data_IF_585921995054
#
_entry.id   IF_585921995054
#
_cell.length_a   1.000
_cell.length_b   1.000
_cell.length_c   1.000
_cell.angle_alpha   90.00
_cell.angle_beta   90.00
_cell.angle_gamma   90.00
#
_symmetry.space_group_name_H-M   'P 1'
#
loop_
_entity.id
_entity.type
_entity.pdbx_description
1 polymer ?
#
# COMPACT_ATOMS: atom_id res chain seq x y z
N UNK A 1 18.81 -21.66 0.31
CA UNK A 1 17.80 -21.21 -0.87
C UNK A 1 16.78 -20.72 -0.10
N UNK A 2 16.05 -20.01 0.30
CA UNK A 2 15.08 -19.29 1.04
C UNK A 2 14.02 -18.80 0.02
N UNK A 3 13.15 -19.68 -0.63
CA UNK A 3 12.30 -19.23 -1.65
C UNK A 3 10.91 -18.16 -0.42
N UNK A 4 10.63 -16.56 -0.99
CA UNK A 4 10.13 -16.30 -0.43
C UNK A 4 8.53 -16.22 -1.02
N UNK A 5 7.68 -16.82 -0.77
CA UNK A 5 6.59 -17.30 -1.33
C UNK A 5 5.92 -16.15 0.12
N UNK A 6 4.70 -15.36 -0.35
CA UNK A 6 4.25 -15.29 1.06
C UNK A 6 3.36 -14.07 0.05
N UNK A 7 2.79 -14.29 -0.47
CA UNK A 7 1.09 -13.84 -0.93
C UNK A 7 0.08 -13.91 0.40
N UNK A 8 0.21 -13.26 1.19
CA UNK A 8 -0.66 -13.31 2.72
C UNK A 8 -2.05 -13.64 2.01
N UNK A 9 -2.99 -14.62 2.07
CA UNK A 9 -4.12 -14.79 2.11
C UNK A 9 -4.98 -13.28 2.68
N UNK A 10 -4.78 -12.19 1.86
CA UNK A 10 -5.59 -10.69 2.28
C UNK A 10 -7.53 -11.28 2.62
N UNK A 11 -7.89 -10.63 3.74
CA UNK A 11 -9.65 -11.14 3.55
C UNK A 11 -9.82 -9.86 2.70
N UNK A 12 -10.94 -10.68 2.40
CA UNK A 12 -11.95 -10.27 1.09
C UNK A 12 -12.62 -9.16 1.70
N UNK A 13 -12.24 -8.09 0.89
CA UNK A 13 -13.35 -6.42 0.96
C UNK A 13 -14.60 -6.40 0.17
N UNK A 14 -15.50 -5.90 0.78
CA UNK A 14 -16.05 -4.88 -0.15
C UNK A 14 -15.92 -4.33 -1.32
N UNK A 15 -16.52 -4.28 -2.49
CA UNK A 15 -15.99 -3.87 -4.23
C UNK A 15 -15.55 -2.14 -3.74
N UNK A 16 -15.92 -1.22 -3.07
CA UNK A 16 -15.56 0.01 -2.96
C UNK A 16 -14.06 -0.28 -1.84
N UNK A 17 -14.02 -0.78 -0.91
CA UNK A 17 -12.51 -1.07 0.07
C UNK A 17 -11.81 -2.05 -0.70
N UNK A 18 -12.22 -2.81 -1.85
CA UNK A 18 -11.16 -3.87 -2.54
C UNK A 18 -10.73 -2.62 -3.88
N UNK A 19 -11.43 -1.86 -4.37
CA UNK A 19 -10.63 -0.49 -4.96
C UNK A 19 -9.97 0.41 -4.69
N UNK A 20 -10.04 0.45 -3.62
CA UNK A 20 -9.10 1.44 -2.63
C UNK A 20 -7.86 0.62 -1.91
N UNK A 21 -8.07 -0.63 -1.80
CA UNK A 21 -6.71 -1.66 -1.96
C UNK A 21 -6.17 -1.58 -3.46
N UNK A 22 -6.50 -1.92 -4.12
CA UNK A 22 -5.66 -2.02 -5.41
C UNK A 22 -4.92 -0.15 -6.05
N UNK A 23 -5.72 0.50 -5.68
CA UNK A 23 -5.40 1.96 -6.06
C UNK A 23 -4.11 2.25 -4.99
N UNK A 24 -3.92 1.98 -3.44
CA UNK A 24 -3.06 2.34 -2.66
C UNK A 24 -1.68 1.10 -3.14
N UNK A 25 -2.21 -0.12 -3.18
CA UNK A 25 -1.18 -0.82 -3.50
C UNK A 25 -0.63 -0.37 -5.00
N UNK A 26 -1.22 -0.06 -6.15
CA UNK A 26 -0.62 0.43 -7.47
C UNK A 26 0.40 2.30 -7.27
N UNK A 27 -0.53 3.00 -6.29
CA UNK A 27 -0.09 4.25 -6.30
C UNK A 27 0.80 4.82 -4.89
N UNK A 28 0.43 4.34 -3.87
CA UNK A 28 0.88 5.09 -2.83
C UNK A 28 1.85 3.91 -1.35
N UNK A 29 2.07 2.58 -2.25
CA UNK A 29 2.90 1.57 -1.84
C UNK A 29 4.04 1.98 -2.05
N UNK A 30 5.24 1.68 -1.89
CA UNK A 30 6.75 2.03 -2.59
C UNK A 30 7.37 0.85 -1.07
N UNK A 31 8.06 -0.07 -1.84
CA UNK A 31 9.01 -0.94 -1.54
C UNK A 31 10.53 -1.01 -1.54
N UNK A 32 11.06 -1.54 -0.26
CA UNK A 32 12.63 -0.52 -0.54
C UNK A 32 13.13 -0.45 1.17
N UNK A 33 14.44 -0.03 1.12
CA UNK A 33 15.02 0.38 2.83
C UNK A 33 14.61 1.80 2.89
N UNK A 34 13.47 1.71 4.05
CA UNK A 34 13.07 3.16 4.47
C UNK A 34 13.64 3.38 5.89
N UNK A 35 13.68 4.68 6.20
CA UNK A 35 13.98 4.94 7.66
C UNK A 35 12.99 5.76 7.72
N UNK A 36 12.31 5.51 8.66
CA UNK A 36 10.63 6.01 9.45
C UNK A 36 11.15 7.24 9.89
N UNK A 37 10.05 8.19 10.33
CA UNK A 37 10.03 9.54 11.37
C UNK A 37 10.37 9.40 12.41
N UNK A 38 10.34 7.42 12.83
CA UNK A 38 10.33 6.99 14.12
C UNK A 38 11.87 6.71 14.81
N UNK A 39 12.37 6.86 13.18
CA UNK A 39 13.91 6.65 13.15
C UNK A 39 13.74 4.97 12.49
N UNK A 40 12.85 3.81 12.61
CA UNK A 40 13.05 3.02 12.84
C UNK A 40 13.08 2.34 11.08
N UNK A 41 13.36 1.55 10.89
CA UNK A 41 13.85 1.17 9.54
C UNK A 41 12.64 -0.14 9.11
N UNK A 42 12.26 0.55 7.90
CA UNK A 42 11.17 -0.49 7.32
C UNK A 42 11.41 -1.01 5.96
N UNK A 43 10.71 -2.06 5.21
CA UNK A 43 11.10 -2.48 4.21
C UNK A 43 10.12 -1.84 3.14
N UNK A 44 9.08 -0.96 3.82
CA UNK A 44 8.12 -0.31 3.45
C UNK A 44 7.86 0.78 3.23
N UNK A 45 7.06 2.07 2.73
CA UNK A 45 6.75 3.04 2.79
C UNK A 45 5.39 3.24 1.92
N UNK A 46 4.57 3.79 3.09
CA UNK A 46 2.96 3.62 2.04
C UNK A 46 2.90 5.52 2.27
N UNK A 47 2.44 5.63 0.89
CA UNK A 47 2.48 7.79 0.83
C UNK A 47 0.92 7.59 0.28
N UNK A 48 -0.10 7.69 1.26
CA UNK A 48 -1.52 7.99 1.60
C UNK A 48 -1.64 9.52 0.82
N UNK A 49 -1.10 10.44 0.87
CA UNK A 49 -1.37 11.53 0.08
C UNK A 49 -1.43 11.42 -1.61
N UNK A 50 -0.63 9.95 -1.98
CA UNK A 50 -0.33 10.30 -3.29
C UNK A 50 -2.01 9.64 -3.81
N UNK A 51 -2.47 8.72 -3.09
CA UNK A 51 -4.22 8.18 -3.12
C UNK A 51 -4.92 9.71 -2.93
N UNK A 52 -5.07 10.56 -2.17
CA UNK A 52 -5.55 11.97 -2.05
C UNK A 52 -5.52 12.72 -2.49
N UNK A 53 -4.31 13.20 -3.32
CA UNK A 53 -3.97 13.75 -4.58
C UNK A 53 -4.51 13.28 -5.91
N UNK A 54 -5.01 12.11 -6.64
CA UNK A 54 -5.27 11.90 -7.93
C UNK A 54 -6.82 11.70 -7.44
N UNK A 55 -7.31 12.19 -8.89
CA UNK A 55 -8.31 12.25 -9.37
C UNK A 55 -9.02 11.08 -9.26
N UNK A 56 -8.48 9.79 -9.97
CA UNK A 56 -8.83 8.56 -9.42
C UNK A 56 -9.23 8.07 -7.99
N UNK A 57 -8.50 8.46 -7.35
CA UNK A 57 -7.89 8.01 -5.68
C UNK A 57 -8.90 8.69 -4.72
N UNK A 58 -9.31 9.98 -5.00
CA UNK A 58 -9.52 11.14 -3.78
C UNK A 58 -11.44 10.13 -4.45
N UNK A 59 -11.93 9.56 -4.92
CA UNK A 59 -13.03 9.03 -4.64
C UNK A 59 -13.63 7.36 -4.46
N UNK A 60 -12.46 7.24 -4.13
CA UNK A 60 -12.13 5.91 -3.34
C UNK A 60 -11.93 5.70 -1.69
N UNK A 61 -11.93 7.32 -0.81
CA UNK A 61 -11.82 7.46 0.43
C UNK A 61 -13.29 7.82 1.02
#
# INVERSE_FOLDING_TARGET
MTTVSGAAHLPQLDAARDALRRHVLAHSLKTGNFTLKSGKASTWFLDTKQTACRPDGIVLV
#
